data_IF_875690207883
#
_entry.id   IF_875690207883
#
_cell.length_a   1.000
_cell.length_b   1.000
_cell.length_c   1.000
_cell.angle_alpha   90.00
_cell.angle_beta   90.00
_cell.angle_gamma   90.00
#
_symmetry.space_group_name_H-M   'P 1'
#
loop_
_entity.id
_entity.type
_entity.pdbx_description
1 polymer ?
#
# COMPACT_ATOMS: atom_id res chain seq x y z
N UNK A 1 -4.71 -2.70 -22.52
CA UNK A 1 -4.20 -3.42 -21.59
C UNK A 1 -4.92 -2.46 -20.30
N UNK A 2 -5.15 -3.62 -19.30
CA UNK A 2 -5.62 -3.03 -17.97
C UNK A 2 -4.73 -3.57 -17.22
N UNK A 3 -4.44 -2.97 -16.02
CA UNK A 3 -3.72 -3.33 -14.96
C UNK A 3 -4.69 -3.83 -14.08
N UNK A 4 -4.06 -5.19 -13.30
CA UNK A 4 -4.74 -5.56 -12.26
C UNK A 4 -3.76 -5.03 -11.40
N UNK A 5 -4.01 -4.68 -9.78
CA UNK A 5 -3.06 -4.23 -8.36
C UNK A 5 -1.75 -5.50 -8.81
N UNK A 6 -2.02 -6.63 -8.94
CA UNK A 6 -0.92 -7.49 -8.98
C UNK A 6 0.05 -7.33 -9.61
N UNK A 7 -0.80 -7.77 -11.36
CA UNK A 7 0.07 -7.61 -12.31
C UNK A 7 1.05 -6.53 -12.66
N UNK A 8 0.18 -4.84 -12.23
CA UNK A 8 1.19 -4.24 -11.95
C UNK A 8 2.23 -4.15 -10.94
N UNK A 9 1.99 -4.69 -9.73
CA UNK A 9 3.24 -4.33 -8.90
C UNK A 9 3.93 -5.47 -9.35
N UNK A 10 4.03 -6.71 -10.10
CA UNK A 10 4.80 -7.62 -10.34
C UNK A 10 5.50 -7.02 -11.04
N UNK A 11 4.97 -6.48 -12.26
CA UNK A 11 6.12 -5.69 -13.40
C UNK A 11 6.94 -4.88 -13.16
N UNK A 12 6.92 -3.77 -12.03
CA UNK A 12 7.49 -3.15 -11.58
C UNK A 12 8.58 -3.73 -10.70
N UNK A 13 8.26 -4.77 -10.06
CA UNK A 13 8.87 -5.93 -9.14
C UNK A 13 10.20 -6.63 -9.75
N UNK A 14 9.91 -7.07 -10.95
CA UNK A 14 10.43 -8.22 -12.13
C UNK A 14 11.28 -7.22 -12.36
N UNK A 15 11.15 -5.64 -12.83
CA UNK A 15 11.67 -5.02 -13.69
C UNK A 15 13.04 -4.24 -12.51
N UNK A 16 12.76 -3.60 -11.43
CA UNK A 16 13.65 -3.53 -10.59
C UNK A 16 14.94 -4.91 -9.84
N UNK A 17 14.66 -5.76 -9.93
CA UNK A 17 15.04 -7.15 -10.01
C UNK A 17 16.14 -7.03 -10.98
N UNK A 18 15.60 -6.31 -12.26
CA UNK A 18 16.96 -7.17 -13.84
C UNK A 18 17.41 -5.78 -13.44
N UNK A 19 17.20 -4.36 -13.63
CA UNK A 19 18.06 -3.89 -13.17
C UNK A 19 19.49 -3.84 -12.08
N UNK A 20 18.96 -4.77 -11.46
CA UNK A 20 20.30 -5.18 -10.24
C UNK A 20 19.78 -3.91 -9.26
N UNK A 21 18.88 -2.77 -8.97
CA UNK A 21 18.71 -2.04 -8.21
C UNK A 21 18.35 -2.23 -6.42
N UNK A 22 19.68 -1.77 -5.89
CA UNK A 22 19.76 -2.51 -4.67
C UNK A 22 18.99 -0.79 -3.80
N UNK A 23 17.71 -0.80 -3.85
CA UNK A 23 17.37 0.30 -3.00
C UNK A 23 16.49 -0.31 -1.49
N UNK A 24 16.51 0.12 -0.56
CA UNK A 24 16.32 -0.75 0.50
C UNK A 24 14.57 -0.83 0.54
N UNK A 25 14.02 -0.01 -0.30
CA UNK A 25 12.08 0.35 -0.85
C UNK A 25 12.15 1.06 -2.17
N UNK A 26 11.24 0.08 -2.83
CA UNK A 26 11.02 1.49 -3.96
C UNK A 26 9.48 1.21 -4.47
N UNK A 27 9.00 2.61 -4.26
CA UNK A 27 7.70 2.86 -3.90
C UNK A 27 7.06 3.31 -5.40
N UNK A 28 6.32 3.36 -6.14
CA UNK A 28 5.50 3.98 -7.26
C UNK A 28 4.44 4.56 -6.88
N UNK A 29 4.43 5.94 -7.26
CA UNK A 29 3.29 6.90 -7.26
C UNK A 29 2.62 7.02 -8.31
N UNK A 30 1.09 6.71 -8.59
CA UNK A 30 0.78 6.64 -9.70
C UNK A 30 -1.00 7.22 -9.69
N UNK A 31 -1.66 7.81 -10.64
CA UNK A 31 -2.62 7.97 -10.82
C UNK A 31 -3.80 7.12 -11.90
N UNK A 32 -3.02 5.84 -12.05
CA UNK A 32 -4.06 4.83 -12.58
C UNK A 32 -5.07 4.58 -10.91
N UNK A 33 -6.25 4.19 -11.69
CA UNK A 33 -7.38 3.81 -11.12
C UNK A 33 -7.60 2.16 -11.24
N UNK A 34 -6.87 1.63 -10.25
CA UNK A 34 -7.51 0.11 -9.86
C UNK A 34 -8.33 -0.31 -10.10
N UNK A 35 -8.57 -1.79 -10.77
CA UNK A 35 -9.89 -2.63 -10.23
C UNK A 35 -10.37 -2.23 -8.83
N UNK A 36 -11.63 -2.81 -8.46
CA UNK A 36 -12.10 -2.97 -7.32
C UNK A 36 -11.47 -2.08 -6.02
N UNK A 37 -11.20 -0.63 -6.38
CA UNK A 37 -11.32 0.10 -5.34
C UNK A 37 -9.76 0.26 -5.08
N UNK A 38 -8.67 -0.71 -5.22
CA UNK A 38 -7.50 -0.94 -4.37
C UNK A 38 -6.62 0.70 -4.90
N UNK A 39 -6.59 1.20 -3.77
CA UNK A 39 -5.22 2.46 -3.38
C UNK A 39 -3.90 1.74 -3.45
N UNK A 40 -3.45 0.78 -3.72
CA UNK A 40 -2.22 0.45 -2.98
C UNK A 40 -1.88 -0.99 -3.17
N UNK A 41 -0.47 -1.76 -2.74
CA UNK A 41 -0.16 -2.98 -3.01
C UNK A 41 1.19 -3.41 -2.63
N UNK A 42 1.67 -4.17 -1.72
CA UNK A 42 2.69 -4.01 -1.16
C UNK A 42 3.27 -5.34 -1.04
N UNK A 43 4.46 -5.97 -1.23
CA UNK A 43 4.96 -7.50 -0.57
C UNK A 43 5.12 -7.14 0.79
N UNK A 44 4.90 -8.45 1.60
CA UNK A 44 4.91 -8.54 3.17
C UNK A 44 6.39 -8.77 3.42
N UNK A 45 6.98 -8.57 4.44
CA UNK A 45 8.39 -8.15 4.72
C UNK A 45 9.28 -8.00 3.61
N UNK A 46 9.13 -7.09 2.36
CA UNK A 46 10.27 -6.70 1.54
C UNK A 46 11.15 -5.73 2.11
N UNK A 47 11.12 -4.77 2.86
CA UNK A 47 11.99 -4.44 3.24
C UNK A 47 13.28 -4.48 2.77
N UNK A 48 14.34 -3.76 2.66
CA UNK A 48 15.75 -4.02 1.85
C UNK A 48 16.20 -5.67 1.66
N UNK A 49 14.98 -6.23 0.91
CA UNK A 49 15.25 -7.26 0.59
C UNK A 49 16.09 -7.54 -0.50
N UNK A 50 16.58 -8.41 -1.20
CA UNK A 50 17.59 -8.78 -2.28
C UNK A 50 16.97 -9.19 -3.57
N UNK A 51 16.96 -8.84 -4.82
CA UNK A 51 16.54 -9.15 -5.77
C UNK A 51 16.55 -11.00 -5.95
N UNK A 52 16.00 -11.31 -6.24
CA UNK A 52 14.94 -12.78 -6.52
C UNK A 52 15.10 -12.84 -8.05
N UNK A 53 15.24 -14.40 -8.19
CA UNK A 53 14.51 -14.55 -9.92
C UNK A 53 13.21 -14.58 -9.92
N UNK A 54 12.30 -14.22 -8.94
CA UNK A 54 11.41 -13.39 -8.95
C UNK A 54 10.47 -12.28 -8.79
N UNK A 55 11.69 -11.66 -8.81
CA UNK A 55 11.42 -9.76 -8.78
C UNK A 55 11.97 -9.31 -7.28
N UNK A 56 11.94 -7.95 -7.03
CA UNK A 56 12.40 -7.65 -5.76
C UNK A 56 11.55 -7.15 -4.79
N UNK A 57 11.27 -8.10 -3.92
CA UNK A 57 10.08 -7.60 -2.73
C UNK A 57 10.19 -6.63 -2.20
N UNK A 58 11.32 -5.71 -1.90
CA UNK A 58 11.09 -4.58 -1.70
C UNK A 58 10.20 -3.06 -2.31
N UNK A 59 9.35 -3.23 -3.37
CA UNK A 59 9.06 -2.94 -3.97
C UNK A 59 6.95 -2.56 -3.62
N UNK A 60 6.24 -1.49 -3.72
CA UNK A 60 5.31 -1.03 -3.48
C UNK A 60 4.44 -0.24 -4.27
N UNK A 61 2.99 -0.03 -4.17
CA UNK A 61 2.48 1.20 -5.33
C UNK A 61 1.66 1.78 -4.37
N UNK A 62 1.15 3.21 -4.66
CA UNK A 62 -0.21 3.72 -3.98
C UNK A 62 -0.36 4.67 -5.09
N UNK A 63 -2.16 4.54 -5.87
CA UNK A 63 -2.72 4.99 -6.44
C UNK A 63 -3.22 6.36 -5.94
N UNK A 64 -3.04 8.11 -6.43
CA UNK A 64 -4.09 8.64 -5.86
C UNK A 64 -5.32 8.87 -6.58
N UNK A 65 -5.87 7.87 -7.43
CA UNK A 65 -6.73 7.89 -7.72
C UNK A 65 -8.13 6.98 -7.57
N UNK A 66 -8.80 6.37 -7.44
CA UNK A 66 -10.13 5.28 -7.25
C UNK A 66 -10.95 5.45 -8.40
N UNK A 67 -11.66 4.41 -8.74
CA UNK A 67 -12.26 4.40 -9.88
C UNK A 67 -13.52 4.73 -9.57
N UNK A 68 -14.05 4.95 -8.72
CA UNK A 68 -15.46 5.85 -8.55
C UNK A 68 -15.29 7.33 -8.30
N UNK A 69 -14.69 7.86 -7.19
CA UNK A 69 -14.44 8.55 -6.20
C UNK A 69 -13.65 9.81 -6.99
N UNK A 70 -12.54 9.16 -8.37
CA UNK A 70 -11.54 9.70 -8.38
C UNK A 70 -10.67 10.21 -7.89
N UNK A 71 -9.91 11.40 -7.75
CA UNK A 71 -8.85 11.91 -7.08
C UNK A 71 -9.13 11.37 -5.40
N UNK A 72 -8.17 10.97 -4.84
CA UNK A 72 -8.17 11.22 -3.29
C UNK A 72 -7.42 11.93 -3.03
N UNK A 73 -7.91 13.18 -1.62
CA UNK A 73 -7.17 13.52 -0.69
C UNK A 73 -6.00 13.47 -0.62
N UNK A 74 -4.79 14.45 -0.83
CA UNK A 74 -3.43 14.52 -0.26
C UNK A 74 -2.79 13.39 1.29
N UNK A 75 -4.13 13.57 1.94
CA UNK A 75 -3.90 13.25 3.40
C UNK A 75 -4.06 11.59 3.24
N UNK A 76 -5.68 11.39 2.62
CA UNK A 76 -5.84 9.58 2.84
C UNK A 76 -4.77 9.27 1.71
N UNK A 77 -4.02 9.70 0.23
CA UNK A 77 -2.71 9.12 0.12
C UNK A 77 -1.87 8.82 0.66
N UNK A 78 -1.22 10.08 1.51
CA UNK A 78 -0.38 9.63 2.85
C UNK A 78 -0.46 8.80 3.28
N UNK A 79 -2.05 8.26 3.82
CA UNK A 79 -2.33 7.28 4.82
C UNK A 79 -1.55 5.73 3.89
N UNK A 80 -2.62 5.73 2.42
CA UNK A 80 -2.48 4.57 1.59
C UNK A 80 -0.90 4.25 1.61
N UNK A 81 0.42 5.40 1.36
CA UNK A 81 1.34 5.11 1.84
C UNK A 81 2.22 4.68 2.19
N UNK A 82 1.81 4.81 3.90
CA UNK A 82 2.09 4.52 5.01
C UNK A 82 1.40 2.81 4.69
N UNK A 83 0.72 2.31 4.46
CA UNK A 83 -0.22 1.52 4.96
C UNK A 83 0.47 0.26 4.01
N UNK A 84 1.26 1.08 2.57
CA UNK A 84 1.92 -0.09 1.97
C UNK A 84 3.11 -0.51 2.22
N UNK A 85 3.79 0.57 2.94
CA UNK A 85 5.35 0.78 3.49
C UNK A 85 4.86 -0.02 4.70
N UNK A 86 3.83 0.25 5.83
CA UNK A 86 3.73 -0.94 7.11
C UNK A 86 3.43 -2.34 6.26
N UNK A 87 3.61 -2.70 5.19
CA UNK A 87 3.26 -4.06 4.92
C UNK A 87 4.38 -4.75 4.62
N UNK A 88 5.28 -3.78 3.61
CA UNK A 88 6.45 -3.79 3.66
C UNK A 88 7.33 -4.39 4.78
N UNK A 89 7.29 -3.57 5.99
CA UNK A 89 8.03 -3.40 6.88
C UNK A 89 7.76 -4.56 7.91
N UNK A 90 6.52 -5.50 7.51
CA UNK A 90 6.19 -6.48 8.26
C UNK A 90 4.63 -6.72 8.88
N UNK A 91 3.92 -5.40 8.82
CA UNK A 91 2.95 -5.21 9.47
C UNK A 91 1.77 -5.91 8.72
N UNK A 92 0.90 -6.89 9.22
CA UNK A 92 -0.08 -7.45 8.40
C UNK A 92 -1.52 -6.28 8.73
N UNK A 93 -2.47 -7.21 7.88
CA UNK A 93 -3.81 -5.98 8.47
C UNK A 93 -3.79 -5.97 9.85
N UNK A 94 -4.91 -4.85 10.65
CA UNK A 94 -5.17 -4.99 12.36
C UNK A 94 -6.75 -6.20 12.13
N UNK A 95 -6.62 -6.94 13.48
CA UNK A 95 -7.22 -7.64 13.72
C UNK A 95 -8.71 -6.78 13.97
N UNK A 96 -9.51 -7.40 13.91
CA UNK A 96 -11.06 -7.09 14.58
C UNK A 96 -11.20 -6.94 15.84
N UNK A 97 -10.33 -6.21 16.30
CA UNK A 97 -10.54 -6.24 18.24
C UNK A 97 -10.67 -5.01 18.21
N UNK A 98 -10.81 -4.84 19.80
CA UNK A 98 -10.62 -3.29 20.06
C UNK A 98 -9.28 -2.53 20.31
N UNK A 99 -8.35 -3.17 20.91
CA UNK A 99 -7.24 -2.99 20.54
C UNK A 99 -6.30 -2.64 19.51
N UNK A 100 -6.66 -3.55 18.43
CA UNK A 100 -5.91 -2.63 17.06
C UNK A 100 -6.95 -2.38 16.16
N UNK A 101 -8.23 -2.16 16.18
CA UNK A 101 -9.49 -2.36 15.18
C UNK A 101 -10.24 -0.91 15.97
N UNK A 102 -10.13 0.20 16.90
CA UNK A 102 -11.38 0.93 17.72
C UNK A 102 -12.02 1.18 16.68
N UNK A 103 -13.36 1.21 17.65
CA UNK A 103 -14.27 2.13 17.19
C UNK A 103 -14.51 3.79 17.17
N UNK A 104 -14.96 3.95 16.05
CA UNK A 104 -14.80 5.73 15.67
C UNK A 104 -15.05 6.32 16.64
N UNK A 105 -15.83 6.34 17.77
CA UNK A 105 -15.97 6.65 19.09
C UNK A 105 -14.27 6.93 19.79
N UNK A 106 -14.13 5.97 19.92
CA UNK A 106 -12.39 5.58 20.80
C UNK A 106 -11.97 6.47 19.68
N UNK A 107 -11.20 7.07 18.26
CA UNK A 107 -10.89 7.83 17.60
C UNK A 107 -10.76 6.59 16.17
N UNK A 108 -11.55 5.97 15.70
CA UNK A 108 -11.40 5.51 14.57
C UNK A 108 -10.17 4.43 14.40
N UNK A 109 -10.34 3.56 13.17
CA UNK A 109 -9.33 2.67 12.83
C UNK A 109 -8.03 2.98 12.85
N UNK A 110 -6.87 2.23 13.02
CA UNK A 110 -5.43 2.39 12.83
C UNK A 110 -4.74 2.24 11.11
N UNK A 111 -3.80 2.41 10.82
CA UNK A 111 -3.63 3.00 9.38
C UNK A 111 -3.40 1.21 8.86
N UNK A 112 -3.45 0.64 9.48
CA UNK A 112 -3.17 -1.25 8.96
C UNK A 112 -4.72 -1.50 8.97
N UNK A 113 -5.66 -0.71 9.01
CA UNK A 113 -6.80 -1.22 8.73
C UNK A 113 -7.05 -1.66 7.49
N UNK A 114 -7.49 -2.52 7.10
CA UNK A 114 -7.99 -3.71 5.77
C UNK A 114 -8.38 -2.60 4.73
N UNK A 115 -9.29 -1.64 5.00
CA UNK A 115 -9.91 -0.37 4.44
C UNK A 115 -9.42 0.47 4.73
N UNK A 116 -9.24 1.55 3.26
CA UNK A 116 -8.47 2.86 3.52
C UNK A 116 -9.22 4.09 4.77
N UNK A 117 -8.69 4.20 5.01
CA UNK A 117 -9.33 5.34 6.15
C UNK A 117 -8.93 6.76 5.83
N UNK A 118 -9.72 7.70 5.64
CA UNK A 118 -9.62 9.18 5.19
C UNK A 118 -9.24 9.76 6.25
N UNK A 119 -8.17 9.58 7.12
CA UNK A 119 -7.81 10.32 7.84
C UNK A 119 -8.01 11.61 8.64
N UNK A 120 -9.46 11.53 8.97
CA UNK A 120 -10.34 12.45 9.51
C UNK A 120 -10.10 12.04 11.59
N UNK A 121 -10.18 10.78 11.62
CA UNK A 121 -10.35 10.39 13.03
C UNK A 121 -9.08 10.50 13.89
N UNK A 122 -8.45 10.34 14.97
CA UNK A 122 -7.57 10.31 15.76
C UNK A 122 -6.31 9.46 15.95
N UNK A 123 -6.87 8.01 15.40
CA UNK A 123 -6.29 6.77 15.10
C UNK A 123 -5.43 6.60 13.95
N UNK A 124 -6.03 7.98 12.51
CA UNK A 124 -5.63 7.67 11.32
C UNK A 124 -4.16 8.37 10.69
N UNK A 125 -3.34 8.12 12.14
CA UNK A 125 -2.46 8.38 11.92
C UNK A 125 -0.85 7.08 12.07
#
# INVERSE_FOLDING_TARGET
>A
MTWTPETFLDSVSFYMAMEKRQLCHTHIFTSYAMPEHVLGLSYLLGFCSKPTTKGLLSTAFSSSKDIIVGHVTSLQFNLVFIHELGHNLGSYHDPVTEECAPEDSSGGKYVMWQRSVMGTQSNHK
#
